data_IF_462084953980
#
_entry.id   IF_462084953980
#
_cell.length_a   1.000
_cell.length_b   1.000
_cell.length_c   1.000
_cell.angle_alpha   90.00
_cell.angle_beta   90.00
_cell.angle_gamma   90.00
#
_symmetry.space_group_name_H-M   'P 1'
#
loop_
_entity.id
_entity.type
_entity.pdbx_description
1 polymer ?
#
# COMPACT_ATOMS: atom_id res chain seq x y z
N UNK A 1 16.37 3.43 45.12
CA UNK A 1 16.75 3.86 43.90
C UNK A 1 16.18 2.67 42.91
N UNK A 2 15.12 2.19 42.00
CA UNK A 2 15.14 1.49 41.10
C UNK A 2 15.52 1.95 40.17
N UNK A 3 16.72 1.25 39.29
CA UNK A 3 16.63 1.74 37.59
C UNK A 3 15.54 1.67 37.25
N UNK A 4 15.05 3.00 36.72
CA UNK A 4 13.85 2.33 35.48
C UNK A 4 14.21 2.29 34.41
N UNK A 5 13.78 0.86 34.09
CA UNK A 5 14.07 0.30 32.44
C UNK A 5 13.44 1.50 31.32
N UNK A 6 14.15 1.60 30.76
CA UNK A 6 14.29 2.84 29.21
C UNK A 6 13.19 1.72 28.69
N UNK A 7 11.60 1.31 27.83
CA UNK A 7 11.61 0.59 27.13
C UNK A 7 12.12 1.31 25.88
N UNK A 8 13.11 1.42 25.39
CA UNK A 8 13.77 1.39 23.40
C UNK A 8 14.16 0.23 23.53
N UNK A 9 13.08 -0.58 22.99
CA UNK A 9 13.86 -1.81 22.37
C UNK A 9 14.62 -1.36 21.33
N UNK A 10 15.44 -1.14 20.90
CA UNK A 10 15.95 -1.14 19.22
C UNK A 10 14.94 -2.06 18.56
N UNK A 11 13.82 -1.96 17.52
CA UNK A 11 13.17 -2.26 16.80
C UNK A 11 14.38 -3.24 15.87
N UNK A 12 14.52 -3.96 15.81
CA UNK A 12 15.40 -4.63 15.10
C UNK A 12 15.03 -4.43 13.51
N UNK A 13 15.34 -4.04 12.37
CA UNK A 13 15.50 -4.41 11.07
C UNK A 13 14.85 -5.76 10.74
N UNK A 14 14.97 -6.88 11.25
CA UNK A 14 14.14 -7.86 10.68
C UNK A 14 12.42 -8.13 11.28
N UNK A 15 12.32 -7.27 12.54
CA UNK A 15 11.02 -6.48 12.31
C UNK A 15 9.95 -5.74 11.62
N UNK A 16 10.94 -4.67 11.40
CA UNK A 16 10.58 -4.06 9.76
C UNK A 16 10.09 -4.38 8.86
N UNK A 17 11.17 -5.53 8.29
CA UNK A 17 10.63 -6.11 7.19
C UNK A 17 9.69 -7.02 7.29
N UNK A 18 8.96 -8.12 8.82
CA UNK A 18 7.99 -8.32 9.00
C UNK A 18 7.05 -7.82 8.39
N UNK A 19 6.44 -6.76 9.34
CA UNK A 19 6.09 -5.81 9.24
C UNK A 19 5.37 -5.75 7.94
N UNK A 20 6.86 -4.88 6.90
CA UNK A 20 6.50 -4.62 5.80
C UNK A 20 6.09 -5.83 4.88
N UNK A 21 6.18 -7.30 5.25
CA UNK A 21 6.40 -7.98 3.95
C UNK A 21 4.65 -8.62 4.85
N UNK A 22 3.92 -8.44 5.74
CA UNK A 22 2.66 -8.76 6.22
C UNK A 22 1.65 -7.29 5.85
N UNK A 23 2.09 -6.46 5.84
CA UNK A 23 1.11 -4.95 4.86
C UNK A 23 0.74 -5.46 3.43
N UNK A 24 2.42 -5.62 2.96
CA UNK A 24 2.16 -5.48 0.88
C UNK A 24 1.37 -7.18 1.12
N UNK A 25 1.63 -8.11 1.64
CA UNK A 25 0.59 -9.06 1.73
C UNK A 25 -1.18 -9.22 1.76
N UNK A 26 -1.64 -8.48 2.86
CA UNK A 26 -2.76 -7.89 2.72
C UNK A 26 -3.18 -7.05 1.85
N UNK A 27 -2.39 -5.83 1.63
CA UNK A 27 -2.88 -5.27 0.13
C UNK A 27 -2.79 -5.49 -0.95
N UNK A 28 -1.58 -6.80 -1.36
CA UNK A 28 -2.04 -7.53 -2.59
C UNK A 28 -3.10 -8.36 -2.68
N UNK A 29 -3.73 -8.92 -1.32
CA UNK A 29 -5.47 -9.52 -1.12
C UNK A 29 -6.32 -8.70 -1.72
N UNK A 30 -6.39 -7.34 -1.65
CA UNK A 30 -7.42 -5.94 -1.86
C UNK A 30 -6.90 -6.00 -3.22
N UNK A 31 -5.76 -6.06 -4.29
CA UNK A 31 -5.74 -5.79 -5.29
C UNK A 31 -5.74 -7.24 -6.46
N UNK A 32 -5.54 -8.90 -5.80
CA UNK A 32 -6.37 -9.25 -5.92
C UNK A 32 -8.06 -9.45 -6.41
N UNK A 33 -8.44 -8.80 -5.31
CA UNK A 33 -9.93 -8.64 -5.74
C UNK A 33 -10.35 -7.77 -6.84
N UNK A 34 -9.44 -6.79 -7.06
CA UNK A 34 -10.02 -6.13 -8.19
C UNK A 34 -9.14 -6.03 -9.09
N UNK A 35 -8.30 -6.63 -9.48
CA UNK A 35 -7.63 -7.40 -10.66
C UNK A 35 -6.06 -8.20 -10.37
N UNK A 36 -6.20 -9.28 -10.81
CA UNK A 36 -4.57 -10.13 -10.50
C UNK A 36 -3.91 -9.87 -11.37
N UNK A 37 -4.18 -9.02 -12.32
CA UNK A 37 -2.67 -9.06 -13.32
C UNK A 37 -1.93 -7.93 -13.03
N UNK A 38 -1.00 -7.52 -13.61
CA UNK A 38 0.33 -6.71 -13.15
C UNK A 38 -0.04 -5.29 -13.38
N UNK A 39 -0.18 -4.54 -11.95
CA UNK A 39 -0.25 -3.33 -11.37
C UNK A 39 1.17 -2.37 -11.46
N UNK A 40 0.47 -0.94 -12.24
CA UNK A 40 1.91 0.03 -12.12
C UNK A 40 2.30 -0.03 -10.71
N UNK A 41 3.40 -0.01 -10.45
CA UNK A 41 4.69 0.63 -9.43
C UNK A 41 4.40 2.06 -9.78
N UNK A 42 3.35 2.81 -8.29
CA UNK A 42 4.37 3.98 -7.92
C UNK A 42 5.23 4.59 -7.07
N UNK A 43 4.44 3.87 -5.90
CA UNK A 43 5.52 3.65 -4.82
C UNK A 43 5.24 2.72 -3.91
N UNK A 44 6.76 1.87 -4.03
CA UNK A 44 6.79 0.64 -3.69
C UNK A 44 6.39 -0.01 -2.53
N UNK A 45 6.54 1.26 -0.84
CA UNK A 45 6.68 0.80 0.30
C UNK A 45 7.10 -0.12 0.78
N UNK A 46 8.68 0.40 0.38
CA UNK A 46 9.60 -0.65 1.68
C UNK A 46 10.40 0.68 1.80
N UNK A 47 10.21 2.15 1.90
CA UNK A 47 11.15 2.95 2.32
C UNK A 47 10.14 3.17 4.00
N UNK A 48 10.82 3.35 5.00
CA UNK A 48 10.12 3.72 6.19
C UNK A 48 9.79 5.22 6.26
N UNK A 49 8.79 5.59 6.35
CA UNK A 49 8.36 7.17 6.61
C UNK A 49 8.25 6.82 8.24
N UNK A 50 8.59 8.50 8.73
CA UNK A 50 7.98 8.73 9.97
C UNK A 50 6.70 8.82 10.43
N UNK A 51 6.09 8.33 11.15
CA UNK A 51 4.64 8.51 12.01
C UNK A 51 5.03 8.94 13.52
N UNK A 52 4.06 9.19 14.45
CA UNK A 52 4.41 9.55 15.48
C UNK A 52 5.24 9.83 16.73
N UNK A 53 5.46 8.60 17.28
CA UNK A 53 6.71 7.90 17.94
C UNK A 53 7.56 6.84 16.83
N UNK A 54 7.28 6.64 15.77
CA UNK A 54 7.27 5.36 15.48
C UNK A 54 7.62 5.32 13.73
N UNK A 55 7.20 4.31 12.84
CA UNK A 55 7.60 4.54 11.56
C UNK A 55 6.16 3.60 10.68
N UNK A 56 6.37 4.27 9.40
CA UNK A 56 5.18 3.30 8.85
C UNK A 56 5.64 3.04 7.32
N UNK A 57 5.17 2.50 6.60
CA UNK A 57 5.07 2.07 4.88
C UNK A 57 4.27 2.65 4.08
N UNK A 58 4.45 3.48 3.07
CA UNK A 58 3.25 4.14 2.75
C UNK A 58 3.62 3.37 0.99
N UNK A 59 2.19 2.31 0.35
CA UNK A 59 2.33 2.63 -1.04
C UNK A 59 0.98 2.77 -1.96
N UNK A 60 1.85 2.56 -3.37
CA UNK A 60 0.68 2.79 -4.34
C UNK A 60 0.88 2.55 -5.54
N UNK A 61 -0.18 2.05 -5.44
CA UNK A 61 -0.24 0.71 -7.22
C UNK A 61 -1.62 1.51 -8.17
N UNK A 62 -1.31 1.80 -9.21
CA UNK A 62 -2.59 2.21 -10.17
C UNK A 62 -2.71 0.68 -11.10
N UNK A 63 -4.19 0.80 -11.98
CA UNK A 63 -4.22 -0.09 -12.97
C UNK A 63 -3.35 0.26 -14.65
N UNK A 64 -2.97 -0.89 -15.00
CA UNK A 64 -1.65 -0.55 -16.66
C UNK A 64 -2.73 0.46 -17.77
N UNK A 65 -2.04 1.02 -17.64
CA UNK A 65 -2.43 2.06 -19.25
C UNK A 65 -2.98 1.35 -20.19
N UNK A 66 -4.50 2.11 -20.85
CA UNK A 66 -5.16 1.52 -21.53
C UNK A 66 -6.44 0.36 -21.08
N UNK A 67 -6.18 0.08 -19.28
CA UNK A 67 -7.20 -0.98 -19.14
C UNK A 67 -8.54 -0.29 -18.87
N UNK A 68 -9.51 -1.16 -18.63
CA UNK A 68 -10.75 -1.21 -18.62
C UNK A 68 -11.49 -2.69 -18.42
N UNK A 69 -12.19 -2.35 -17.38
CA UNK A 69 -13.47 -3.30 -16.52
C UNK A 69 -14.01 -3.58 -17.71
N UNK A 70 -14.58 -2.64 -18.93
CA UNK A 70 -15.83 -3.00 -20.12
C UNK A 70 -17.19 -2.15 -19.32
N UNK A 71 -17.42 -1.47 -18.39
CA UNK A 71 -18.48 -1.09 -18.14
C UNK A 71 -18.39 -1.62 -16.78
N UNK A 72 -18.22 -2.58 -16.21
CA UNK A 72 -18.09 -3.49 -15.07
C UNK A 72 -17.88 -2.69 -13.66
N UNK A 73 -16.77 -1.73 -13.64
CA UNK A 73 -15.91 -0.74 -12.70
C UNK A 73 -16.87 -0.91 -11.10
N UNK A 74 -18.06 -0.16 -11.79
CA UNK A 74 -18.96 -0.09 -10.65
C UNK A 74 -19.27 -0.94 -9.77
N UNK A 75 -19.60 -1.92 -10.34
CA UNK A 75 -20.08 -3.55 -9.63
C UNK A 75 -18.65 -4.00 -9.13
N UNK A 76 -17.82 -3.98 -10.10
CA UNK A 76 -16.49 -4.30 -8.97
C UNK A 76 -16.28 -3.69 -7.72
N UNK A 77 -16.42 -2.00 -7.91
CA UNK A 77 -16.28 -1.53 -6.42
C UNK A 77 -16.88 -1.90 -5.46
N UNK A 78 -18.67 -1.98 -5.66
CA UNK A 78 -19.46 -2.62 -4.87
C UNK A 78 -19.16 -3.97 -4.18
N UNK A 79 -19.38 -4.92 -5.16
CA UNK A 79 -18.25 -6.26 -4.73
C UNK A 79 -16.70 -6.21 -3.63
N UNK A 80 -16.33 -5.43 -4.07
CA UNK A 80 -15.09 -5.18 -3.34
C UNK A 80 -15.35 -4.53 -1.56
N UNK A 81 -16.06 -3.58 -1.84
CA UNK A 81 -16.36 -3.23 -0.45
C UNK A 81 -17.16 -4.55 0.18
N UNK A 82 -18.20 -5.00 -0.43
CA UNK A 82 -19.21 -6.35 0.23
C UNK A 82 -18.13 -6.97 0.77
N UNK A 83 -17.10 -7.67 -0.07
CA UNK A 83 -16.12 -8.71 0.09
C UNK A 83 -15.01 -8.02 1.42
N UNK A 84 -14.53 -6.67 1.96
CA UNK A 84 -13.37 -6.25 2.29
C UNK A 84 -14.90 -6.24 4.26
N UNK A 85 -15.94 -5.81 3.44
CA UNK A 85 -16.60 -6.03 5.23
C UNK A 85 -16.88 -7.47 6.04
N UNK A 86 -16.88 -8.43 4.71
CA UNK A 86 -17.03 -9.68 5.05
C UNK A 86 -15.82 -10.28 5.80
N UNK A 87 -14.77 -9.69 4.95
CA UNK A 87 -13.26 -10.24 5.48
C UNK A 87 -13.07 -9.32 6.67
N UNK A 88 -13.91 -8.15 7.40
CA UNK A 88 -12.80 -7.98 8.84
C UNK A 88 -12.63 -6.25 8.36
N UNK A 89 -12.62 -6.25 7.45
CA UNK A 89 -11.85 -4.68 7.24
C UNK A 89 -13.38 -3.59 7.87
N UNK A 90 -12.54 -2.53 8.37
CA UNK A 90 -13.08 -1.33 8.87
C UNK A 90 -13.49 -0.42 7.55
N UNK A 91 -14.30 -0.67 7.23
CA UNK A 91 -15.72 -0.13 5.60
C UNK A 91 -15.32 1.65 6.54
N UNK A 92 -14.76 2.84 5.68
CA UNK A 92 -15.84 3.82 6.08
C UNK A 92 -16.70 4.31 5.73
N UNK A 93 -17.87 4.85 5.88
CA UNK A 93 -18.56 5.41 4.81
C UNK A 93 -18.51 6.23 3.77
N UNK A 94 -18.73 5.88 2.66
CA UNK A 94 -18.46 6.61 1.00
C UNK A 94 -18.52 7.97 1.74
N UNK A 95 -17.81 8.56 0.56
CA UNK A 95 -17.15 10.11 1.21
C UNK A 95 -18.75 10.66 0.00
N UNK A 96 -19.67 11.61 0.55
CA UNK A 96 -20.81 11.95 -0.19
C UNK A 96 -19.88 12.91 -1.10
N UNK A 97 -19.69 12.98 -2.63
CA UNK A 97 -19.38 14.30 -3.39
C UNK A 97 -20.48 14.99 -3.92
N UNK A 98 -20.21 16.12 -4.61
CA UNK A 98 -21.27 16.91 -4.49
C UNK A 98 -21.75 16.10 -6.22
N UNK A 99 -22.88 17.31 -6.73
CA UNK A 99 -23.31 16.86 -8.13
C UNK A 99 -22.10 16.73 -8.98
N UNK A 100 -22.08 16.00 -9.94
CA UNK A 100 -21.47 15.76 -11.09
C UNK A 100 -19.61 14.95 -10.63
N UNK A 101 -19.84 14.73 -9.88
CA UNK A 101 -18.48 13.57 -8.71
C UNK A 101 -18.68 12.37 -9.21
N UNK A 102 -18.41 11.30 -10.45
CA UNK A 102 -18.55 9.77 -10.57
C UNK A 102 -17.40 9.53 -9.91
N UNK A 103 -16.45 9.82 -9.17
CA UNK A 103 -15.35 9.20 -8.17
C UNK A 103 -16.10 8.23 -7.29
N UNK A 104 -15.88 7.02 -7.52
CA UNK A 104 -16.07 5.52 -6.45
C UNK A 104 -14.72 5.39 -5.45
N UNK A 105 -15.32 6.25 -4.31
CA UNK A 105 -13.84 6.09 -3.06
C UNK A 105 -14.16 5.09 -2.08
N UNK A 106 -13.29 4.44 -2.21
CA UNK A 106 -13.79 3.21 -0.65
C UNK A 106 -12.54 3.82 0.09
N UNK A 107 -12.95 3.86 1.44
CA UNK A 107 -11.70 3.71 2.57
C UNK A 107 -12.09 2.91 3.71
N UNK A 108 -10.92 2.44 3.99
CA UNK A 108 -10.81 0.97 5.24
C UNK A 108 -9.68 0.83 5.86
N UNK A 109 -9.66 0.30 6.96
CA UNK A 109 -8.55 0.13 7.60
C UNK A 109 -8.56 -1.24 8.01
N UNK A 110 -7.53 -2.05 8.38
CA UNK A 110 -7.28 -3.84 8.97
C UNK A 110 -5.95 -3.66 10.04
N UNK A 111 -6.07 -2.90 11.04
CA UNK A 111 -5.19 -2.61 12.05
C UNK A 111 -4.16 -3.85 12.41
N UNK A 112 -5.13 -5.35 12.79
CA UNK A 112 -4.94 -6.43 12.88
C UNK A 112 -3.73 -6.99 11.85
N UNK A 113 -4.00 -6.70 10.64
CA UNK A 113 -3.54 -7.07 9.41
C UNK A 113 -2.28 -5.83 8.99
N UNK A 114 -1.83 -5.02 10.34
CA UNK A 114 -0.59 -4.19 9.40
C UNK A 114 -1.14 -3.32 8.44
N UNK A 115 -2.16 -2.69 8.24
CA UNK A 115 -2.85 -1.56 7.93
C UNK A 115 -3.46 -0.63 8.49
N UNK A 116 -3.46 0.34 8.77
CA UNK A 116 -4.16 0.97 9.06
C UNK A 116 -4.66 2.12 8.04
N UNK A 117 -4.77 2.38 6.79
CA UNK A 117 -5.60 3.01 5.72
C UNK A 117 -5.37 2.35 4.70
N UNK A 118 -6.27 2.15 3.90
CA UNK A 118 -6.41 2.00 2.80
C UNK A 118 -7.89 2.79 1.83
N UNK A 119 -7.20 3.23 0.79
CA UNK A 119 -7.85 3.97 -0.22
C UNK A 119 -7.90 3.85 -1.43
N UNK A 120 -8.99 3.57 -2.21
CA UNK A 120 -9.30 2.84 -3.40
C UNK A 120 -10.16 3.65 -4.24
N UNK A 121 -9.86 4.47 -5.18
CA UNK A 121 -10.08 5.90 -5.59
C UNK A 121 -9.90 5.37 -7.14
N UNK A 122 -11.59 5.19 -7.50
CA UNK A 122 -11.89 4.49 -8.77
C UNK A 122 -12.66 5.68 -10.02
N UNK A 123 -12.29 5.82 -11.14
CA UNK A 123 -13.68 6.76 -12.23
C UNK A 123 -13.51 5.83 -12.83
N UNK A 124 -14.29 5.75 -13.54
CA UNK A 124 -14.88 4.93 -14.39
C UNK A 124 -14.92 5.85 -15.93
N UNK A 125 -13.78 4.45 -16.98
CA UNK A 125 -13.75 4.58 -18.00
C UNK A 125 -15.39 4.45 -19.01
N UNK A 126 -15.54 5.45 -20.06
CA UNK A 126 -16.93 5.31 -20.57
C UNK A 126 -16.35 5.09 -21.80
N UNK A 127 -16.83 4.28 -23.03
CA UNK A 127 -16.42 3.79 -24.36
C UNK A 127 -16.93 4.74 -25.09
N UNK A 128 -18.46 5.44 -24.83
CA UNK A 128 -19.23 6.65 -25.49
C UNK A 128 -18.51 7.66 -25.22
N UNK A 129 -17.08 7.74 -24.71
CA UNK A 129 -16.44 9.15 -24.59
C UNK A 129 -14.70 8.81 -24.96
N UNK A 130 -14.51 7.87 -24.98
CA UNK A 130 -12.99 6.81 -25.40
C UNK A 130 -12.47 7.08 -24.09
N UNK A 131 -12.55 7.04 -22.96
CA UNK A 131 -12.28 7.21 -21.79
C UNK A 131 -11.92 5.59 -21.14
N UNK A 132 -10.83 5.39 -20.44
CA UNK A 132 -10.52 4.35 -19.69
C UNK A 132 -10.89 4.59 -18.37
N UNK A 133 -10.89 2.87 -17.39
CA UNK A 133 -10.60 3.30 -16.10
C UNK A 133 -9.96 3.28 -15.42
N UNK A 134 -9.71 4.48 -14.45
CA UNK A 134 -8.75 4.92 -13.80
C UNK A 134 -8.87 4.55 -12.30
N UNK A 135 -7.88 3.95 -12.06
CA UNK A 135 -7.94 3.73 -10.24
C UNK A 135 -6.56 3.47 -9.77
N UNK A 136 -6.56 4.50 -8.57
CA UNK A 136 -5.38 4.28 -7.96
C UNK A 136 -5.86 3.64 -6.57
N UNK A 137 -4.67 3.06 -6.07
CA UNK A 137 -4.97 2.37 -4.56
C UNK A 137 -3.98 2.85 -3.74
N UNK A 138 -4.42 3.27 -2.61
CA UNK A 138 -2.90 3.71 -1.59
C UNK A 138 -3.18 3.19 -0.43
N UNK A 139 -1.79 2.47 -0.05
CA UNK A 139 -2.43 1.96 1.40
C UNK A 139 -0.81 2.55 2.44
N UNK A 140 -1.74 2.74 3.58
CA UNK A 140 -0.63 3.37 4.82
C UNK A 140 -0.49 2.04 5.60
N UNK A 141 0.70 1.64 6.27
CA UNK A 141 0.63 0.54 7.35
C UNK A 141 0.57 0.88 8.70
N UNK A 142 0.35 0.31 9.78
CA UNK A 142 -0.18 0.58 10.86
C UNK A 142 1.36 1.42 11.14
N UNK A 143 1.09 2.10 12.34
CA UNK A 143 2.69 2.90 12.82
C UNK A 143 2.92 2.17 14.32
N UNK A 144 3.96 1.73 13.88
CA UNK A 144 4.87 0.73 14.48
C UNK A 144 5.95 1.45 15.52
N UNK A 145 6.24 1.05 17.09
CA UNK A 145 7.64 2.44 17.30
C UNK A 145 8.86 2.03 17.31
N UNK A 146 9.59 2.65 16.89
CA UNK A 146 11.26 2.64 16.25
C UNK A 146 11.65 3.99 15.40
N UNK A 147 12.86 3.70 15.58
CA UNK A 147 13.41 4.98 14.66
C UNK A 147 13.36 4.81 12.70
N UNK A 148 12.48 5.74 12.27
CA UNK A 148 12.52 5.53 11.01
C UNK A 148 13.88 5.85 10.12
N UNK A 149 14.39 6.66 10.83
CA UNK A 149 15.68 7.44 10.14
C UNK A 149 16.62 6.03 10.14
N UNK A 150 16.79 5.90 11.44
CA UNK A 150 17.60 4.46 11.28
C UNK A 150 17.71 3.52 11.00
N UNK A 151 16.49 2.60 10.82
CA UNK A 151 15.52 1.64 9.69
C UNK A 151 16.45 2.16 8.39
N UNK A 152 15.97 3.46 7.86
CA UNK A 152 16.50 4.24 6.78
C UNK A 152 17.79 3.84 6.39
N UNK A 153 18.75 4.08 7.46
CA UNK A 153 20.05 4.01 7.37
C UNK A 153 20.81 2.34 7.15
N UNK A 154 20.12 1.87 7.78
CA UNK A 154 19.90 0.45 7.70
C UNK A 154 19.93 0.12 6.04
N UNK A 155 18.42 0.40 5.71
CA UNK A 155 18.45 0.16 4.50
C UNK A 155 19.09 0.47 3.30
N UNK A 156 19.79 1.48 3.31
CA UNK A 156 20.52 1.92 2.50
C UNK A 156 22.12 1.58 2.50
N UNK A 157 22.25 1.23 3.66
CA UNK A 157 23.65 0.74 3.97
C UNK A 157 24.74 2.34 3.86
N UNK A 158 26.12 2.25 4.05
CA UNK A 158 26.48 3.47 4.17
C UNK A 158 26.69 4.03 2.91
N UNK A 159 26.28 5.36 3.01
CA UNK A 159 26.21 6.38 1.75
C UNK A 159 27.37 6.11 0.60
N UNK A 160 26.98 5.51 0.11
CA UNK A 160 26.77 5.06 -1.48
C UNK A 160 26.19 5.73 -2.32
N UNK A 161 26.61 6.37 -3.50
CA UNK A 161 25.67 6.93 -4.56
C UNK A 161 24.29 5.91 -4.60
N UNK A 162 23.10 6.95 -4.76
CA UNK A 162 21.66 6.58 -5.17
C UNK A 162 22.07 5.64 -5.79
N UNK A 163 21.75 4.27 -5.88
CA UNK A 163 22.30 3.45 -7.13
C UNK A 163 20.98 3.95 -8.32
N UNK A 164 21.67 4.10 -9.27
CA UNK A 164 20.79 4.39 -10.33
C UNK A 164 19.77 3.73 -10.78
N UNK A 165 19.61 2.45 -10.20
CA UNK A 165 18.25 1.08 -10.50
C UNK A 165 17.80 1.18 -9.23
N UNK A 166 16.83 0.67 -9.02
CA UNK A 166 16.32 0.53 -7.02
C UNK A 166 15.79 -0.52 -7.17
N UNK A 167 15.47 -1.51 -8.53
CA UNK A 167 15.68 -3.26 -8.69
C UNK A 167 13.87 -2.86 -8.48
N UNK A 168 13.07 -1.78 -8.86
CA UNK A 168 11.96 -1.91 -8.35
C UNK A 168 11.32 -2.00 -9.92
N UNK A 169 10.44 -2.95 -10.32
CA UNK A 169 9.70 -2.92 -11.56
C UNK A 169 8.52 -2.16 -11.38
N UNK A 170 8.76 -1.66 -13.16
CA UNK A 170 7.49 -0.74 -13.45
C UNK A 170 5.95 -1.29 -13.08
N UNK A 171 6.05 -2.57 -13.26
CA UNK A 171 4.57 -3.75 -13.38
C UNK A 171 4.79 -4.80 -12.51
N UNK A 172 3.99 -5.09 -11.29
CA UNK A 172 3.95 -5.83 -10.65
C UNK A 172 2.84 -7.02 -10.41
N UNK A 173 2.93 -7.91 -10.54
CA UNK A 173 2.09 -8.71 -9.55
C UNK A 173 1.59 -8.61 -8.42
N UNK A 174 0.10 -9.03 -7.84
CA UNK A 174 0.24 -9.13 -6.63
C UNK A 174 0.63 -10.43 -6.06
N UNK A 175 1.02 -11.26 -7.00
CA UNK A 175 1.15 -12.93 -6.67
C UNK A 175 3.28 -13.07 -6.50
N UNK A 176 3.55 -11.62 -7.01
CA UNK A 176 4.89 -11.31 -6.89
C UNK A 176 5.71 -11.46 -5.36
N UNK A 177 6.79 -12.38 -5.29
CA UNK A 177 7.00 -12.35 -3.89
C UNK A 177 8.00 -10.34 -3.66
N UNK A 178 7.33 -9.75 -2.72
CA UNK A 178 7.51 -8.55 -2.50
C UNK A 178 8.55 -8.46 -1.82
N UNK A 179 9.82 -7.00 -2.64
CA UNK A 179 11.03 -6.73 -2.17
C UNK A 179 10.64 -5.70 -0.61
N UNK A 180 11.73 -6.09 0.14
CA UNK A 180 12.38 -4.98 1.10
C UNK A 180 13.59 -4.89 1.22
N UNK A 181 14.56 -5.31 1.14
CA UNK A 181 16.11 -5.23 0.70
C UNK A 181 16.48 -4.62 -0.81
N UNK A 182 16.72 -4.07 -1.02
CA UNK A 182 17.22 -3.17 -2.64
C UNK A 182 18.77 -3.62 -2.43
N UNK A 183 19.40 -4.35 -1.26
CA UNK A 183 20.85 -4.45 -1.78
C UNK A 183 21.18 -5.77 -0.59
N UNK A 184 20.68 -6.99 -1.72
CA UNK A 184 21.52 -7.97 -1.38
C UNK A 184 23.37 -7.70 -1.57
N UNK A 185 23.98 -7.83 -0.13
CA UNK A 185 25.35 -7.93 -0.27
C UNK A 185 26.03 -9.11 -1.00
N UNK A 186 27.32 -8.35 -2.37
CA UNK A 186 27.76 -9.00 -3.10
C UNK A 186 28.88 -9.80 -2.41
#
# INVERSE_FOLDING_TARGET
MSPQATPSEEISFAAAKEQNLAFKETVAEVQKQIFTGEWRVAEYGDVPERCDEGYEFFLRRNLPEGFSFNGEGPQRMADLRAWMTESGWQVAPSPTYGEGIDNIVIVAGKPEAKVSRLDVDFISGSAADGTVDVLELRATSTCEPGDAAALLEQLRGPLQAVPEDTGIPDLESPDATPLFERHTEG
#
